data_IF_428761799895
#
_entry.id   IF_428761799895
#
_cell.length_a   1.000
_cell.length_b   1.000
_cell.length_c   1.000
_cell.angle_alpha   90.00
_cell.angle_beta   90.00
_cell.angle_gamma   90.00
#
_symmetry.space_group_name_H-M   'P 1'
#
loop_
_entity.id
_entity.type
_entity.pdbx_description
1 polymer ?
#
# COMPACT_ATOMS: atom_id res chain seq x y z
N UNK A 1 -0.83 -4.04 -22.97
CA UNK A 1 -1.36 -4.59 -22.02
C UNK A 1 -2.24 -5.65 -22.03
N UNK A 2 -3.17 -5.72 -23.23
CA UNK A 2 -4.28 -6.99 -23.61
C UNK A 2 -3.09 -8.29 -23.22
N UNK A 3 -2.33 -8.63 -23.91
CA UNK A 3 -1.34 -9.93 -23.72
C UNK A 3 -0.79 -10.40 -22.09
N UNK A 4 -0.70 -9.51 -21.43
CA UNK A 4 -0.43 -9.88 -19.92
C UNK A 4 -1.77 -10.11 -19.48
N UNK A 5 -2.79 -8.58 -19.27
CA UNK A 5 -3.87 -9.24 -18.48
C UNK A 5 -5.09 -10.50 -18.96
N UNK A 6 -4.68 -10.60 -20.79
CA UNK A 6 -5.05 -11.89 -21.01
C UNK A 6 -4.86 -13.16 -20.14
N UNK A 7 -2.88 -13.07 -20.42
CA UNK A 7 -2.47 -14.44 -19.18
C UNK A 7 -2.55 -14.14 -18.01
N UNK A 8 -2.94 -13.05 -16.98
CA UNK A 8 -3.69 -12.76 -16.05
C UNK A 8 -4.45 -13.35 -15.41
N UNK A 9 -5.89 -13.48 -16.75
CA UNK A 9 -7.06 -13.96 -16.54
C UNK A 9 -6.78 -15.17 -16.89
N UNK A 10 -5.93 -16.25 -17.79
CA UNK A 10 -5.63 -17.62 -17.94
C UNK A 10 -5.66 -18.19 -16.44
N UNK A 11 -4.94 -17.47 -15.32
CA UNK A 11 -4.46 -18.26 -14.28
C UNK A 11 -5.81 -17.87 -13.27
N UNK A 12 -6.56 -17.43 -13.60
CA UNK A 12 -7.92 -17.09 -12.73
C UNK A 12 -9.05 -18.32 -13.44
N UNK A 13 -9.24 -19.27 -13.04
CA UNK A 13 -10.24 -20.45 -13.71
C UNK A 13 -11.63 -20.12 -13.30
N UNK A 14 -12.20 -19.72 -13.96
CA UNK A 14 -13.61 -19.83 -13.86
C UNK A 14 -14.72 -20.71 -13.45
N UNK A 15 -13.54 -22.27 -13.68
CA UNK A 15 -14.09 -23.59 -13.20
C UNK A 15 -14.63 -23.66 -12.12
N UNK A 16 -15.64 -23.48 -11.42
CA UNK A 16 -16.15 -23.88 -10.23
C UNK A 16 -15.57 -24.94 -9.67
N UNK A 17 -15.18 -24.50 -8.13
CA UNK A 17 -14.38 -25.66 -7.04
C UNK A 17 -15.23 -26.87 -7.26
N UNK A 18 -15.17 -27.65 -8.25
CA UNK A 18 -15.37 -29.37 -8.02
C UNK A 18 -14.20 -29.85 -8.12
N UNK A 19 -14.29 -31.18 -6.64
CA UNK A 19 -13.64 -31.54 -6.42
C UNK A 19 -12.50 -32.01 -7.53
N UNK A 20 -11.14 -32.29 -7.23
CA UNK A 20 -10.42 -32.50 -7.90
C UNK A 20 -9.85 -34.26 -7.68
N UNK A 21 -10.51 -35.06 -8.75
CA UNK A 21 -10.49 -36.19 -9.00
C UNK A 21 -9.55 -37.11 -9.61
N UNK A 22 -8.80 -36.32 -10.83
CA UNK A 22 -7.86 -37.05 -11.72
C UNK A 22 -6.48 -36.19 -10.79
N UNK A 23 -5.92 -35.36 -10.04
CA UNK A 23 -4.42 -35.28 -9.65
C UNK A 23 -3.92 -33.55 -10.35
N UNK A 24 -4.78 -33.38 -11.57
CA UNK A 24 -4.92 -31.59 -11.42
C UNK A 24 -4.61 -30.94 -10.47
N UNK A 25 -3.40 -29.53 -10.54
CA UNK A 25 -3.45 -28.77 -10.01
C UNK A 25 -4.63 -27.62 -9.47
N UNK A 26 -5.28 -27.57 -8.46
CA UNK A 26 -6.49 -27.07 -7.82
C UNK A 26 -6.60 -25.62 -8.64
N UNK A 27 -7.75 -25.45 -9.49
CA UNK A 27 -8.13 -24.41 -10.23
C UNK A 27 -7.47 -23.04 -9.60
N UNK A 28 -6.32 -22.15 -9.66
CA UNK A 28 -6.23 -21.36 -9.36
C UNK A 28 -7.08 -19.74 -9.57
N UNK A 29 -8.06 -19.29 -8.53
CA UNK A 29 -9.03 -18.03 -8.83
C UNK A 29 -7.99 -17.13 -7.93
N UNK A 30 -7.85 -16.12 -9.18
CA UNK A 30 -7.49 -14.66 -8.77
C UNK A 30 -8.87 -14.45 -7.96
N UNK A 31 -8.11 -14.09 -6.45
CA UNK A 31 -9.82 -13.25 -5.64
C UNK A 31 -9.92 -11.66 -5.04
N UNK A 32 -8.36 -11.25 -5.94
CA UNK A 32 -7.75 -9.90 -5.03
C UNK A 32 -6.95 -9.28 -5.49
N UNK A 33 -7.12 -8.20 -6.32
CA UNK A 33 -6.06 -7.10 -6.93
C UNK A 33 -5.62 -6.35 -5.26
N UNK A 34 -4.31 -5.99 -4.66
CA UNK A 34 -4.05 -5.34 -4.45
C UNK A 34 -2.84 -4.54 -5.23
N UNK A 35 -3.29 -2.84 -4.51
CA UNK A 35 -2.21 -1.54 -5.43
C UNK A 35 -1.61 -1.36 -4.66
N UNK A 36 -0.62 -1.92 -3.67
CA UNK A 36 0.88 -1.00 -3.30
C UNK A 36 0.86 0.51 -3.42
N UNK A 37 1.19 1.15 -2.60
CA UNK A 37 1.19 3.35 -3.09
C UNK A 37 0.42 3.65 -4.25
N UNK A 38 -0.51 3.18 -3.81
CA UNK A 38 -1.89 3.87 -4.47
C UNK A 38 -1.68 5.39 -4.77
N UNK A 39 -1.09 6.07 -3.88
CA UNK A 39 -0.93 7.51 -4.12
C UNK A 39 -0.33 7.93 -5.08
N UNK A 40 0.67 7.03 -6.14
CA UNK A 40 1.14 7.15 -7.08
C UNK A 40 0.35 7.43 -8.05
N UNK A 41 -0.74 7.74 -7.83
CA UNK A 41 -1.55 7.16 -8.97
C UNK A 41 -2.62 9.41 -9.88
N UNK A 42 -2.62 9.55 -8.19
CA UNK A 42 -2.91 11.46 -8.40
C UNK A 42 -1.23 11.94 -8.73
N UNK A 43 -1.59 13.24 -9.32
CA UNK A 43 -0.68 14.20 -9.89
C UNK A 43 -0.66 15.07 -8.75
N UNK A 44 -1.76 14.97 -7.68
CA UNK A 44 -1.24 15.58 -6.10
C UNK A 44 -0.47 14.79 -5.29
N UNK A 45 -0.12 13.52 -5.64
CA UNK A 45 0.35 12.88 -4.59
C UNK A 45 2.38 13.46 -5.00
N UNK A 46 2.94 13.00 -3.86
CA UNK A 46 4.36 12.84 -3.68
C UNK A 46 4.90 12.63 -4.63
N UNK A 47 4.85 11.16 -5.26
CA UNK A 47 5.49 10.59 -6.53
C UNK A 47 4.42 9.59 -7.36
N UNK A 48 4.25 10.93 -8.52
CA UNK A 48 3.07 10.67 -9.18
C UNK A 48 3.92 9.64 -10.60
N UNK A 49 3.02 8.48 -10.65
CA UNK A 49 2.96 7.36 -11.74
C UNK A 49 2.27 7.15 -12.78
N UNK A 50 2.56 7.90 -14.19
CA UNK A 50 1.06 7.65 -15.19
C UNK A 50 0.82 6.11 -15.08
N UNK A 51 1.51 5.40 -15.07
CA UNK A 51 1.23 3.97 -15.83
C UNK A 51 0.12 3.46 -14.76
N UNK A 52 0.06 3.79 -13.37
CA UNK A 52 -0.98 3.40 -12.73
C UNK A 52 -2.16 3.68 -12.75
N UNK A 53 -2.57 4.64 -13.87
CA UNK A 53 -3.67 4.74 -14.14
C UNK A 53 -4.17 3.87 -14.98
N UNK A 54 -3.46 3.11 -16.12
CA UNK A 54 -3.41 2.36 -16.87
C UNK A 54 -3.90 0.83 -16.27
N UNK A 55 -3.63 1.10 -15.35
CA UNK A 55 -4.15 -0.70 -14.26
C UNK A 55 -5.64 -0.57 -13.93
N UNK A 56 -6.27 1.16 -13.39
CA UNK A 56 -7.62 0.91 -13.13
C UNK A 56 -8.34 0.45 -14.77
N UNK A 57 -8.04 1.39 -15.72
CA UNK A 57 -8.48 1.01 -17.34
C UNK A 57 -8.32 -0.11 -17.37
N UNK A 58 -7.43 -1.15 -17.09
CA UNK A 58 -7.10 -2.60 -17.73
C UNK A 58 -7.97 -3.20 -16.93
N UNK A 59 -7.46 -3.15 -15.90
CA UNK A 59 -8.22 -4.61 -14.66
C UNK A 59 -9.64 -4.46 -14.87
N UNK A 60 -10.45 -3.22 -15.31
CA UNK A 60 -11.99 -2.81 -15.01
C UNK A 60 -12.53 -3.55 -16.13
N UNK A 61 -11.82 -3.14 -17.29
CA UNK A 61 -12.40 -3.21 -18.74
C UNK A 61 -12.27 -4.43 -19.17
N UNK A 62 -11.39 -5.40 -18.36
CA UNK A 62 -11.60 -6.63 -18.55
C UNK A 62 -12.71 -7.76 -18.38
N UNK A 63 -13.05 -8.41 -19.76
CA UNK A 63 -14.36 -9.46 -19.35
C UNK A 63 -13.80 -10.27 -17.72
N UNK A 64 -13.43 -11.02 -17.67
CA UNK A 64 -12.73 -11.86 -16.51
C UNK A 64 -12.99 -11.22 -15.32
N UNK A 65 -11.10 -10.30 -15.46
CA UNK A 65 -10.91 -9.75 -14.07
C UNK A 65 -11.98 -8.38 -13.23
N UNK A 66 -12.56 -7.56 -14.54
CA UNK A 66 -13.30 -6.77 -14.05
C UNK A 66 -14.19 -6.66 -12.84
N UNK A 67 -14.51 -7.91 -12.66
CA UNK A 67 -15.28 -8.22 -11.58
C UNK A 67 -14.20 -8.44 -10.33
N UNK A 68 -12.98 -8.39 -10.37
CA UNK A 68 -12.46 -8.99 -9.15
C UNK A 68 -12.40 -7.95 -8.39
N UNK A 69 -12.15 -8.19 -6.70
CA UNK A 69 -12.18 -6.86 -5.68
C UNK A 69 -10.87 -6.28 -6.19
N UNK A 70 -10.98 -5.02 -5.87
CA UNK A 70 -9.70 -4.53 -5.73
C UNK A 70 -9.30 -3.56 -3.97
N UNK A 71 -8.03 -3.65 -3.66
CA UNK A 71 -7.69 -3.03 -2.53
C UNK A 71 -6.50 -1.68 -3.01
N UNK A 72 -6.93 -1.15 -2.11
CA UNK A 72 -5.63 0.35 -2.80
C UNK A 72 -5.05 0.60 -1.29
N UNK A 73 -3.78 0.26 -1.24
CA UNK A 73 -3.18 0.64 -0.27
C UNK A 73 -1.90 1.90 0.23
N UNK A 74 -1.66 2.72 1.04
CA UNK A 74 -1.27 4.03 0.91
C UNK A 74 -0.79 4.35 2.35
N UNK A 75 0.32 5.00 2.92
CA UNK A 75 0.29 5.67 4.60
C UNK A 75 0.35 7.24 3.88
N UNK A 76 -0.02 7.76 2.83
CA UNK A 76 -0.04 9.36 2.97
C UNK A 76 -1.18 10.29 1.86
N UNK A 77 -2.04 9.22 1.67
CA UNK A 77 -3.10 10.29 0.93
C UNK A 77 -3.83 11.17 1.85
N UNK A 78 -3.65 12.49 1.47
CA UNK A 78 -4.70 12.97 2.00
C UNK A 78 -6.03 13.30 1.18
N UNK A 79 -7.41 13.61 1.45
CA UNK A 79 -8.79 13.37 1.02
C UNK A 79 -8.64 13.57 -0.42
N UNK A 80 -8.12 14.81 -1.19
CA UNK A 80 -8.16 14.71 -2.67
C UNK A 80 -7.70 13.30 -3.10
N UNK A 81 -6.25 13.03 -2.75
CA UNK A 81 -5.65 11.70 -3.55
C UNK A 81 -6.06 10.74 -3.49
N UNK A 82 -7.09 10.39 -1.85
CA UNK A 82 -8.16 9.56 -2.27
C UNK A 82 -9.07 9.71 -2.83
N UNK A 83 -9.66 10.81 -3.23
CA UNK A 83 -10.46 10.92 -3.84
C UNK A 83 -9.84 10.16 -5.67
N UNK A 84 -8.85 10.70 -6.08
CA UNK A 84 -8.07 10.56 -7.05
C UNK A 84 -7.97 9.18 -7.32
N UNK A 85 -7.73 8.42 -6.43
CA UNK A 85 -7.61 6.48 -6.00
C UNK A 85 -8.58 6.21 -6.62
N UNK A 86 -9.67 6.24 -5.49
CA UNK A 86 -11.29 6.06 -5.84
C UNK A 86 -11.13 6.15 -7.90
N UNK A 87 -11.29 7.11 -8.04
CA UNK A 87 -11.81 7.50 -9.46
C UNK A 87 -10.45 7.08 -10.35
N UNK A 88 -9.51 6.92 -10.44
CA UNK A 88 -8.27 6.65 -11.52
C UNK A 88 -8.34 4.63 -11.39
N UNK A 89 -7.90 4.30 -10.05
CA UNK A 89 -8.20 2.91 -10.21
C UNK A 89 -9.26 2.65 -10.59
N UNK A 90 -10.72 2.98 -10.72
CA UNK A 90 -12.07 2.65 -11.07
C UNK A 90 -12.64 1.80 -9.97
N UNK A 91 -12.15 2.08 -9.07
CA UNK A 91 -13.17 1.15 -7.63
C UNK A 91 -14.85 1.14 -7.39
N UNK A 92 -15.34 0.45 -7.09
CA UNK A 92 -16.58 0.11 -7.20
C UNK A 92 -17.08 0.03 -5.53
N UNK A 93 -17.95 0.63 -5.07
CA UNK A 93 -18.73 0.29 -3.94
C UNK A 93 -17.23 0.18 -2.96
N UNK A 94 -16.19 1.22 -3.12
CA UNK A 94 -15.03 1.48 -1.98
C UNK A 94 -15.85 1.60 -0.41
N UNK A 95 -15.04 1.26 0.26
CA UNK A 95 -15.01 1.48 2.04
C UNK A 95 -13.15 2.14 1.91
N UNK A 96 -13.34 3.24 2.57
CA UNK A 96 -12.22 3.68 3.03
C UNK A 96 -12.19 3.15 4.53
N UNK A 97 -10.70 2.85 4.90
CA UNK A 97 -10.42 2.73 6.05
C UNK A 97 -8.96 3.73 6.33
N UNK A 98 -8.86 4.08 7.61
CA UNK A 98 -8.21 4.97 7.47
C UNK A 98 -7.64 4.77 9.24
N UNK A 99 -6.64 4.31 9.73
CA UNK A 99 -6.02 4.02 10.96
C UNK A 99 -5.54 5.97 11.41
N UNK A 100 -5.37 5.97 12.76
CA UNK A 100 -4.33 7.17 12.97
C UNK A 100 -2.65 6.55 13.32
N UNK A 101 -2.58 7.77 12.31
CA UNK A 101 -0.71 7.75 12.27
C UNK A 101 0.21 7.90 13.31
N UNK A 102 -0.47 8.23 14.87
CA UNK A 102 -0.14 8.32 16.31
C UNK A 102 0.67 6.95 16.50
N UNK A 103 1.87 7.26 17.35
CA UNK A 103 2.34 6.21 17.60
C UNK A 103 2.95 6.55 19.48
N UNK A 104 1.85 5.96 20.37
CA UNK A 104 2.35 6.14 21.51
C UNK A 104 3.93 5.74 21.97
N UNK A 105 4.57 4.58 21.26
CA UNK A 105 5.72 4.42 21.44
C UNK A 105 6.97 5.53 20.91
N UNK A 106 6.36 6.24 20.53
CA UNK A 106 7.23 7.44 19.62
C UNK A 106 7.37 9.04 20.37
N UNK A 107 8.61 9.59 20.98
CA UNK A 107 8.58 10.27 21.63
C UNK A 107 9.43 11.63 20.98
N UNK A 108 8.88 12.35 20.79
CA UNK A 108 9.20 13.36 19.90
C UNK A 108 10.10 14.61 20.92
N UNK A 109 11.17 14.84 20.80
CA UNK A 109 11.71 15.86 21.39
C UNK A 109 13.14 16.89 20.54
N UNK A 110 13.11 17.90 20.40
CA UNK A 110 13.44 19.16 20.35
C UNK A 110 15.20 19.55 21.00
N UNK A 111 15.96 19.53 20.29
CA UNK A 111 16.95 20.22 21.23
C UNK A 111 17.71 21.20 19.78
N UNK A 112 18.33 23.00 20.94
CA UNK A 112 19.01 23.39 19.97
C UNK A 112 20.43 22.92 19.22
N UNK A 113 20.98 23.27 18.51
CA UNK A 113 21.98 22.48 17.97
C UNK A 113 23.26 23.51 18.58
N UNK A 114 24.02 23.03 19.77
CA UNK A 114 25.27 24.19 20.01
C UNK A 114 26.03 24.33 18.88
N UNK A 115 26.49 25.82 19.22
CA UNK A 115 27.83 26.07 18.22
C UNK A 115 28.49 25.53 17.87
N UNK A 116 28.88 24.96 18.95
CA UNK A 116 30.47 23.42 19.16
C UNK A 116 30.04 22.38 19.44
N UNK A 117 31.04 21.45 18.47
CA UNK A 117 30.48 20.02 19.21
C UNK A 117 29.51 19.17 18.32
N UNK A 118 29.02 19.74 17.24
CA UNK A 118 27.82 18.82 16.65
C UNK A 118 26.81 18.46 17.31
N UNK A 119 25.92 17.44 16.62
CA UNK A 119 25.03 16.79 17.11
C UNK A 119 25.34 15.79 18.44
N UNK A 120 26.22 15.23 18.54
CA UNK A 120 26.97 14.52 19.78
C UNK A 120 26.13 14.73 21.15
N UNK A 121 27.41 16.26 21.05
CA UNK A 121 26.98 17.43 22.02
C UNK A 121 25.46 17.45 22.50
N UNK A 122 24.82 17.60 21.37
CA UNK A 122 23.51 17.79 21.54
C UNK A 122 22.10 16.83 22.48
N UNK A 123 22.71 15.65 21.52
CA UNK A 123 22.03 14.42 21.60
C UNK A 123 22.73 13.40 23.24
N UNK A 124 23.82 13.76 23.74
CA UNK A 124 24.44 13.10 24.92
C UNK A 124 23.78 12.80 25.87
N UNK A 125 22.53 13.94 26.66
CA UNK A 125 22.12 13.95 27.70
C UNK A 125 20.56 12.67 27.22
N UNK A 126 19.92 12.90 26.12
CA UNK A 126 19.02 12.01 25.54
C UNK A 126 19.74 10.40 25.38
N UNK A 127 20.54 10.42 24.83
CA UNK A 127 21.47 8.83 24.70
C UNK A 127 21.52 8.76 26.31
N UNK A 128 22.35 9.25 27.09
CA UNK A 128 22.84 8.69 28.52
C UNK A 128 21.47 8.65 29.40
N UNK A 129 20.03 9.09 29.04
CA UNK A 129 19.11 8.48 29.64
C UNK A 129 18.61 7.45 28.95
N UNK A 130 18.52 7.07 27.97
CA UNK A 130 18.37 5.96 27.30
C UNK A 130 19.22 4.65 27.22
N UNK A 131 20.43 5.04 27.53
CA UNK A 131 21.29 4.13 27.88
C UNK A 131 21.85 3.58 29.11
N UNK A 132 21.54 4.69 30.06
CA UNK A 132 21.73 4.24 31.43
C UNK A 132 20.77 3.34 32.38
N UNK A 133 19.86 3.07 31.73
CA UNK A 133 18.69 2.84 32.39
C UNK A 133 18.23 1.10 32.37
N UNK A 134 19.27 0.73 31.64
CA UNK A 134 19.72 -0.75 31.08
C UNK A 134 20.56 -1.70 32.21
N UNK A 135 20.55 -1.40 33.41
CA UNK A 135 21.58 -2.09 34.15
C UNK A 135 20.83 -1.91 35.73
N UNK A 136 19.85 -2.31 36.12
CA UNK A 136 19.78 -2.98 37.42
C UNK A 136 18.90 -4.03 37.29
N UNK A 137 18.78 -4.88 36.69
CA UNK A 137 18.10 -6.31 37.29
C UNK A 137 18.96 -7.34 37.90
#
# INVERSE_FOLDING_TARGET
MGSFLDRLAALHSSASYSHAVDGSPPGRNICLFAVDESHCVSEWGHDFRPEYRKLGEGLRTHPVLGSIPLLALTATAVPRVQDDIVRNLKMRDERRVKQSFDRENLVISVKRKPPQGGYRVAFKPLIDEFTGGRGKG
#
